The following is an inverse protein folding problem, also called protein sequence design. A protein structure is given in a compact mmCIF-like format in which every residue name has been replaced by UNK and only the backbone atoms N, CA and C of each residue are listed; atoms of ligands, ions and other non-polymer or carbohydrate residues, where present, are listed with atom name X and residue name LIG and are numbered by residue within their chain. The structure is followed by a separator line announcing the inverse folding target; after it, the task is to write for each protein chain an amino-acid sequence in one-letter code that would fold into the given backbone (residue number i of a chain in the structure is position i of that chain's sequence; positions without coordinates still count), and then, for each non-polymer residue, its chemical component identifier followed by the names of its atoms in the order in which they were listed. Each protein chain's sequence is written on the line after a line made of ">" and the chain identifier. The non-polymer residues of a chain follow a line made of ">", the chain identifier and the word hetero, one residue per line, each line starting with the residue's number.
data_IF_500989110959
#
_entry.id   IF_500989110959
#
_cell.length_a   1.000
_cell.length_b   1.000
_cell.length_c   1.000
_cell.angle_alpha   90.00
_cell.angle_beta   90.00
_cell.angle_gamma   90.00
#
_symmetry.space_group_name_H-M   'P 1'
#
loop_
_entity.id
_entity.type
_entity.pdbx_description
1 polymer ?
#
# COMPACT_ATOMS: atom_id res chain seq x y z
N UNK A 1 70.77 -59.85 43.27
CA UNK A 1 71.92 -59.72 43.26
C UNK A 1 72.34 -59.65 41.66
N UNK A 2 73.51 -59.20 41.96
CA UNK A 2 74.31 -58.46 40.77
C UNK A 2 73.77 -57.57 39.74
N UNK A 3 73.71 -56.36 39.57
CA UNK A 3 75.38 -55.86 38.85
C UNK A 3 75.38 -55.78 37.28
N UNK A 4 75.04 -54.68 36.49
CA UNK A 4 75.84 -53.73 35.54
C UNK A 4 75.92 -54.22 34.75
N UNK A 5 76.02 -53.76 33.00
CA UNK A 5 76.71 -52.37 33.31
C UNK A 5 76.09 -51.79 31.59
N UNK A 6 75.99 -50.56 31.39
CA UNK A 6 76.36 -50.35 29.73
C UNK A 6 77.38 -50.23 29.25
N UNK A 7 78.06 -49.85 27.83
CA UNK A 7 77.50 -48.52 27.28
C UNK A 7 77.27 -48.84 25.34
N UNK A 8 77.10 -47.69 24.87
CA UNK A 8 77.72 -47.42 23.68
C UNK A 8 76.64 -47.89 22.52
N UNK A 9 76.24 -47.07 21.61
CA UNK A 9 76.61 -46.02 21.11
C UNK A 9 75.15 -45.34 20.16
N UNK A 10 75.98 -43.68 19.68
CA UNK A 10 74.81 -42.83 19.63
C UNK A 10 74.94 -42.68 17.86
N UNK A 11 73.41 -42.77 17.38
CA UNK A 11 73.03 -42.55 16.18
C UNK A 11 71.77 -41.42 16.45
N UNK A 12 71.90 -40.44 15.64
CA UNK A 12 71.66 -39.02 15.84
C UNK A 12 71.01 -39.03 14.16
N UNK A 13 69.41 -39.51 14.07
CA UNK A 13 69.06 -39.06 12.50
C UNK A 13 67.30 -38.36 13.42
N UNK A 14 68.06 -36.31 12.39
CA UNK A 14 67.03 -35.74 12.63
C UNK A 14 65.52 -36.42 11.61
N UNK A 15 64.50 -35.81 12.05
CA UNK A 15 63.29 -36.09 11.36
C UNK A 15 62.26 -35.50 12.12
N UNK A 16 62.11 -33.77 11.64
CA UNK A 16 61.16 -33.17 12.50
C UNK A 16 59.67 -33.00 11.24
N UNK A 17 58.66 -33.40 12.20
CA UNK A 17 57.47 -33.90 11.56
C UNK A 17 57.24 -32.58 11.13
N UNK A 18 56.29 -32.36 10.16
CA UNK A 18 55.44 -31.39 9.42
C UNK A 18 54.08 -31.16 10.28
N UNK A 19 53.96 -30.11 11.20
CA UNK A 19 52.79 -29.74 11.66
C UNK A 19 51.52 -29.79 10.52
N UNK A 20 50.41 -30.52 10.09
CA UNK A 20 49.63 -29.91 9.34
C UNK A 20 48.67 -29.19 9.69
N UNK A 21 48.34 -27.79 9.84
CA UNK A 21 47.59 -27.20 10.29
C UNK A 21 46.12 -27.16 9.49
N UNK A 22 45.43 -27.76 9.92
CA UNK A 22 43.87 -27.76 9.46
C UNK A 22 43.45 -26.43 9.54
N UNK A 23 43.50 -25.92 8.58
CA UNK A 23 42.62 -24.07 8.55
C UNK A 23 41.01 -24.91 8.45
N UNK A 24 40.32 -24.68 9.24
CA UNK A 24 38.75 -24.81 9.23
C UNK A 24 37.98 -23.39 9.22
N UNK A 25 38.05 -23.08 7.76
CA UNK A 25 37.40 -22.05 7.59
C UNK A 25 35.41 -22.27 8.22
N UNK A 26 35.65 -21.76 9.04
CA UNK A 26 34.19 -21.12 9.37
C UNK A 26 33.56 -20.32 8.24
N UNK A 27 32.45 -20.86 7.58
CA UNK A 27 31.83 -19.83 6.62
C UNK A 27 30.50 -19.42 7.80
N UNK A 28 30.52 -18.38 7.80
CA UNK A 28 29.44 -17.45 8.44
C UNK A 28 28.03 -18.02 7.40
N UNK A 29 27.41 -17.84 8.07
CA UNK A 29 25.72 -18.36 7.17
C UNK A 29 26.08 -16.49 6.10
N UNK A 30 25.27 -16.61 5.30
CA UNK A 30 25.29 -15.97 4.44
C UNK A 30 23.88 -14.81 4.88
N UNK A 31 24.06 -13.40 4.99
CA UNK A 31 23.26 -12.77 5.63
C UNK A 31 21.88 -12.69 4.55
N UNK A 32 20.73 -12.59 5.08
CA UNK A 32 19.32 -12.35 3.78
C UNK A 32 19.74 -10.86 3.30
N UNK A 33 20.37 -11.60 2.17
CA UNK A 33 20.16 -10.14 1.06
C UNK A 33 18.81 -9.83 0.96
N UNK A 34 19.10 -7.83 1.66
CA UNK A 34 17.53 -7.47 0.98
C UNK A 34 17.66 -7.46 -0.71
N UNK A 35 16.50 -7.47 -0.95
CA UNK A 35 16.04 -7.93 -2.35
C UNK A 35 16.60 -6.09 -2.80
N UNK A 36 17.45 -7.12 -4.33
CA UNK A 36 18.29 -5.75 -4.85
C UNK A 36 17.51 -5.01 -6.07
N UNK A 37 16.90 -3.24 -5.30
CA UNK A 37 16.29 -2.54 -5.65
C UNK A 37 16.80 -2.43 -7.54
N UNK A 38 15.53 -2.68 -8.19
CA UNK A 38 16.12 -2.44 -9.36
C UNK A 38 16.61 -1.15 -9.45
N UNK A 39 18.40 -1.26 -10.65
CA UNK A 39 18.87 -0.02 -10.52
C UNK A 39 18.71 1.18 -11.11
N UNK A 40 18.77 2.65 -10.38
CA UNK A 40 19.00 3.53 -9.98
C UNK A 40 19.93 4.42 -9.69
N UNK A 41 21.43 4.26 -10.14
CA UNK A 41 22.53 5.09 -9.30
C UNK A 41 22.21 6.55 -9.16
N UNK A 42 21.36 6.78 -7.94
CA UNK A 42 21.10 8.35 -7.30
C UNK A 42 21.65 9.34 -8.51
N UNK A 43 20.69 10.44 -8.84
CA UNK A 43 21.64 11.95 -9.57
C UNK A 43 21.68 12.79 -8.74
N UNK A 44 22.75 13.29 -8.65
CA UNK A 44 23.36 14.53 -7.96
C UNK A 44 22.56 15.66 -8.19
N UNK A 45 22.17 16.27 -7.26
CA UNK A 45 21.21 17.58 -7.24
C UNK A 45 19.51 17.25 -8.01
N UNK A 46 19.25 15.85 -8.03
CA UNK A 46 17.91 15.33 -8.35
C UNK A 46 17.68 14.27 -7.38
N UNK A 47 16.02 14.21 -7.33
CA UNK A 47 15.50 13.04 -7.05
C UNK A 47 14.93 12.34 -8.50
N UNK A 48 15.27 10.87 -8.40
CA UNK A 48 14.75 10.42 -9.35
C UNK A 48 14.07 9.18 -9.08
N UNK A 49 13.66 8.06 -9.85
CA UNK A 49 12.79 7.26 -9.65
C UNK A 49 12.18 6.49 -10.67
N UNK A 50 11.23 5.77 -10.61
CA UNK A 50 10.21 5.12 -11.31
C UNK A 50 8.89 4.64 -10.24
N UNK A 51 7.89 4.53 -11.12
CA UNK A 51 6.45 4.06 -11.06
C UNK A 51 6.02 2.93 -11.54
N UNK A 52 5.32 2.60 -10.51
CA UNK A 52 4.82 0.85 -11.34
C UNK A 52 3.23 1.20 -10.85
N UNK A 53 2.34 0.61 -11.86
CA UNK A 53 0.95 -0.24 -11.26
C UNK A 53 1.05 -1.04 -9.90
N UNK A 54 -0.18 -2.03 -10.08
CA UNK A 54 -0.30 -2.54 -8.99
C UNK A 54 -0.25 -4.15 -9.27
N UNK A 55 0.24 -4.17 -10.47
CA UNK A 55 0.85 -5.83 -11.19
C UNK A 55 2.11 -5.24 -11.85
N UNK A 56 3.18 -4.15 -11.53
CA UNK A 56 4.16 -4.13 -11.41
C UNK A 56 4.82 -3.50 -12.61
N UNK A 57 4.13 -3.12 -13.78
CA UNK A 57 3.94 -2.37 -14.68
C UNK A 57 4.53 -1.17 -14.72
N UNK A 58 5.25 -0.68 -15.70
CA UNK A 58 5.36 1.24 -15.51
C UNK A 58 4.38 1.68 -15.68
N UNK A 59 3.94 2.65 -15.06
CA UNK A 59 2.52 4.11 -14.89
C UNK A 59 3.12 5.03 -15.47
N UNK A 60 2.84 5.61 -16.05
CA UNK A 60 3.02 6.60 -16.86
C UNK A 60 2.19 7.68 -16.97
N UNK A 61 2.57 9.29 -16.71
CA UNK A 61 1.70 10.43 -16.57
C UNK A 61 0.98 10.08 -14.86
N UNK A 62 1.93 9.41 -13.94
CA UNK A 62 1.76 9.58 -12.75
C UNK A 62 2.25 11.04 -12.11
N UNK A 63 2.08 12.17 -11.42
CA UNK A 63 2.45 13.26 -10.66
C UNK A 63 3.18 13.07 -9.21
N UNK A 64 4.69 12.96 -9.48
CA UNK A 64 5.26 13.10 -8.18
C UNK A 64 5.64 14.08 -7.74
N UNK A 65 5.47 15.01 -6.84
CA UNK A 65 5.51 16.20 -5.95
C UNK A 65 6.51 16.30 -5.14
N UNK A 66 7.96 17.10 -4.83
CA UNK A 66 8.56 17.09 -3.19
C UNK A 66 7.95 18.16 -2.45
N UNK A 67 8.01 18.02 -0.89
CA UNK A 67 7.33 19.08 -0.11
C UNK A 67 8.93 19.34 0.25
N UNK A 68 9.08 20.63 0.74
CA UNK A 68 9.79 20.85 1.96
C UNK A 68 9.16 20.66 3.39
N UNK A 69 10.45 20.02 3.98
CA UNK A 69 9.76 20.03 5.54
C UNK A 69 9.88 20.83 6.27
N UNK A 70 10.35 22.21 6.08
CA UNK A 70 10.36 23.64 6.59
C UNK A 70 9.11 23.99 6.31
N UNK A 71 9.84 24.72 4.61
CA UNK A 71 9.28 25.85 3.84
C UNK A 71 7.86 24.80 3.00
N UNK A 72 7.15 24.80 3.43
CA UNK A 72 5.55 24.25 2.97
C UNK A 72 5.28 24.69 2.08
N UNK A 73 4.64 23.58 0.81
CA UNK A 73 3.61 24.39 -0.36
C UNK A 73 4.82 24.90 -1.75
N UNK A 74 5.90 24.72 -1.49
CA UNK A 74 6.88 24.86 -1.82
C UNK A 74 8.11 23.97 -2.62
N UNK A 75 7.82 23.14 -3.88
CA UNK A 75 8.43 22.24 -4.20
C UNK A 75 7.94 22.17 -5.54
N UNK A 76 8.70 21.53 -6.88
CA UNK A 76 8.73 21.17 -7.75
C UNK A 76 7.52 19.75 -7.96
N UNK A 77 7.21 19.34 -8.98
CA UNK A 77 6.48 18.88 -9.43
C UNK A 77 6.66 17.96 -11.39
N UNK A 78 6.72 16.62 -11.34
CA UNK A 78 7.08 16.19 -12.49
C UNK A 78 6.13 14.83 -12.81
N UNK A 79 5.87 14.47 -13.79
CA UNK A 79 4.82 13.64 -14.31
C UNK A 79 5.88 12.63 -14.71
N UNK A 80 5.61 10.84 -14.47
CA UNK A 80 6.50 9.80 -15.03
C UNK A 80 6.13 9.76 -16.59
N UNK A 81 7.03 9.40 -17.27
CA UNK A 81 7.46 9.17 -18.48
C UNK A 81 6.53 7.50 -19.17
N UNK A 82 6.63 7.20 -20.50
CA UNK A 82 6.19 5.98 -20.41
C UNK A 82 6.51 4.50 -20.41
N UNK A 83 7.56 5.04 -19.71
CA UNK A 83 9.04 4.02 -18.76
C UNK A 83 8.45 3.72 -17.44
N UNK A 84 7.66 4.88 -16.94
CA UNK A 84 7.27 4.77 -15.56
C UNK A 84 8.21 5.69 -15.02
N UNK A 85 9.56 6.27 -15.49
CA UNK A 85 10.57 7.22 -14.88
C UNK A 85 10.32 8.79 -14.76
N UNK A 86 10.80 8.80 -13.71
CA UNK A 86 10.75 10.45 -13.33
C UNK A 86 11.80 11.05 -12.79
N UNK A 87 11.90 12.20 -12.66
CA UNK A 87 12.97 13.41 -12.29
C UNK A 87 12.62 14.58 -11.91
N UNK A 88 13.05 15.25 -10.73
CA UNK A 88 12.85 16.65 -10.22
C UNK A 88 13.92 16.86 -9.75
N UNK A 89 14.51 18.05 -10.47
CA UNK A 89 15.68 18.91 -9.89
C UNK A 89 15.32 19.18 -8.32
N UNK A 90 16.28 19.33 -7.51
CA UNK A 90 15.99 19.73 -6.30
C UNK A 90 17.27 21.13 -6.16
N UNK A 91 16.54 22.02 -4.83
CA UNK A 91 17.12 23.12 -5.08
C UNK A 91 18.53 23.34 -4.04
N UNK A 92 19.50 23.49 -4.28
CA UNK A 92 20.57 23.14 -2.98
C UNK A 92 20.36 24.27 -1.80
N UNK A 93 20.72 23.21 -0.98
CA UNK A 93 20.71 24.26 0.33
C UNK A 93 19.70 24.76 0.87
N UNK A 94 18.53 24.00 0.44
CA UNK A 94 17.10 24.60 1.62
C UNK A 94 16.85 23.46 2.77
N UNK A 95 17.93 22.27 2.66
CA UNK A 95 17.52 21.34 3.51
C UNK A 95 16.94 20.09 2.85
N UNK A 96 15.82 19.59 3.55
CA UNK A 96 15.11 18.51 3.64
C UNK A 96 13.88 18.47 2.94
N UNK A 97 13.33 17.15 1.65
CA UNK A 97 12.05 17.34 1.32
C UNK A 97 11.65 15.93 1.68
N UNK A 98 10.22 15.69 1.29
CA UNK A 98 9.70 14.41 0.85
C UNK A 98 9.30 14.59 -0.15
N UNK A 99 9.43 13.36 -1.11
CA UNK A 99 8.74 13.00 -2.27
C UNK A 99 7.10 12.25 -2.33
N UNK A 100 5.94 12.49 -2.75
CA UNK A 100 4.70 12.33 -2.75
C UNK A 100 4.20 12.11 -4.42
N UNK A 101 3.56 10.89 -4.16
CA UNK A 101 2.85 10.79 -5.92
C UNK A 101 1.56 10.71 -5.94
N UNK A 102 0.66 11.10 -6.87
CA UNK A 102 -0.85 10.93 -7.32
C UNK A 102 -0.76 9.91 -8.82
N UNK A 103 -1.76 9.11 -9.21
CA UNK A 103 -2.11 8.96 -10.57
C UNK A 103 -3.57 9.68 -10.75
N UNK A 104 -4.17 10.75 -11.20
CA UNK A 104 -5.56 11.11 -12.03
C UNK A 104 -5.79 9.32 -12.95
N UNK A 105 -6.95 8.40 -12.89
CA UNK A 105 -7.42 7.85 -12.89
C UNK A 105 -8.77 7.76 -13.95
N UNK A 106 -9.27 8.09 -15.05
CA UNK A 106 -10.16 7.96 -15.64
C UNK A 106 -10.77 6.56 -15.42
N UNK A 107 -12.26 6.20 -15.05
CA UNK A 107 -12.79 5.01 -14.83
C UNK A 107 -14.29 5.46 -14.89
N UNK A 108 -15.20 4.56 -15.07
CA UNK A 108 -16.33 4.75 -15.03
C UNK A 108 -17.08 5.70 -15.59
N UNK A 109 -16.15 6.73 -16.33
CA UNK A 109 -17.07 8.28 -16.73
C UNK A 109 -16.44 9.64 -15.74
N UNK A 110 -15.69 8.99 -14.52
CA UNK A 110 -15.05 9.66 -13.56
C UNK A 110 -13.74 9.59 -13.04
N UNK A 111 -13.03 10.36 -12.75
CA UNK A 111 -11.67 10.97 -12.77
C UNK A 111 -11.56 10.56 -10.96
N UNK A 112 -10.24 9.88 -10.61
CA UNK A 112 -10.22 9.19 -9.35
C UNK A 112 -8.67 10.03 -9.18
N UNK A 113 -8.47 10.26 -8.03
CA UNK A 113 -6.61 10.64 -7.52
C UNK A 113 -6.67 9.75 -6.54
N UNK A 114 -5.46 8.83 -7.23
CA UNK A 114 -5.21 7.43 -6.13
C UNK A 114 -3.31 8.19 -5.83
N UNK A 115 -3.73 7.75 -4.39
CA UNK A 115 -1.99 8.34 -3.79
C UNK A 115 -1.69 7.30 -4.18
N UNK A 116 -0.47 6.91 -4.57
CA UNK A 116 1.13 6.38 -4.69
C UNK A 116 1.59 5.91 -3.39
N UNK A 117 2.03 4.84 -3.13
CA UNK A 117 2.80 4.08 -1.63
C UNK A 117 4.00 4.66 -2.20
N UNK A 118 5.01 5.12 -1.76
CA UNK A 118 6.69 5.61 -1.24
C UNK A 118 7.20 4.07 -1.25
N UNK A 119 8.42 3.82 -1.96
CA UNK A 119 8.88 2.62 -1.51
C UNK A 119 10.13 3.03 -0.45
N UNK A 120 9.80 4.49 -0.36
CA UNK A 120 10.98 4.46 1.10
C UNK A 120 9.85 6.51 1.13
N UNK A 121 9.38 6.37 2.42
CA UNK A 121 8.80 7.78 2.76
C UNK A 121 9.57 8.67 3.67
N UNK A 122 10.72 8.54 4.09
CA UNK A 122 11.87 9.61 4.80
C UNK A 122 12.22 10.55 3.91
N UNK A 123 12.29 11.53 4.72
CA UNK A 123 13.16 12.84 3.95
C UNK A 123 14.59 12.92 3.77
N UNK A 124 14.14 13.81 2.55
CA UNK A 124 16.09 13.69 1.83
C UNK A 124 16.30 14.78 2.18
N UNK A 125 17.83 15.05 1.24
CA UNK A 125 18.60 16.15 0.95
C UNK A 125 19.02 15.94 -0.59
N UNK A 126 19.36 16.93 -1.22
CA UNK A 126 19.98 17.34 -2.65
C UNK A 126 21.22 16.54 -2.33
N UNK A 127 22.40 16.42 -1.17
CA UNK A 127 23.35 15.43 -1.25
C UNK A 127 23.45 14.03 -1.18
N UNK A 128 21.76 13.30 -1.19
CA UNK A 128 21.80 12.12 -0.66
C UNK A 128 22.08 11.09 -2.49
N UNK A 129 21.63 11.92 -3.11
CA UNK A 129 21.38 11.07 -4.89
C UNK A 129 20.05 10.50 -4.74
N UNK A 130 18.93 11.07 -4.07
CA UNK A 130 17.91 10.41 -3.65
C UNK A 130 17.17 9.36 -5.08
N UNK A 131 16.82 8.79 -4.76
CA UNK A 131 15.77 7.62 -5.46
C UNK A 131 14.83 7.06 -4.20
N UNK A 132 13.44 7.35 -5.48
CA UNK A 132 12.22 7.50 -4.95
C UNK A 132 11.13 6.64 -5.70
N UNK A 133 11.34 5.61 -5.91
CA UNK A 133 10.34 4.97 -6.59
C UNK A 133 9.09 4.58 -5.70
N UNK A 134 7.97 4.46 -6.58
CA UNK A 134 6.37 4.50 -6.21
C UNK A 134 5.43 3.52 -6.56
N UNK A 135 4.74 3.03 -6.17
CA UNK A 135 3.55 1.85 -6.89
C UNK A 135 2.71 2.17 -6.11
N UNK A 136 1.63 1.91 -7.07
CA UNK A 136 -0.03 2.39 -6.96
C UNK A 136 -0.48 1.10 -6.36
N UNK A 137 -0.78 1.34 -5.28
CA UNK A 137 -1.95 0.42 -4.58
C UNK A 137 -3.26 0.11 -4.48
N UNK A 138 -4.25 -0.76 -4.61
CA UNK A 138 -5.43 -1.00 -4.64
C UNK A 138 -6.01 -0.87 -3.42
N UNK A 139 -5.28 -1.37 -2.14
CA UNK A 139 -5.49 -1.74 -0.97
C UNK A 139 -4.61 -1.55 0.04
N UNK A 140 -4.73 -1.31 1.58
CA UNK A 140 -3.63 -1.31 2.52
C UNK A 140 -3.25 -0.38 3.19
N UNK A 141 -3.03 -0.12 4.52
CA UNK A 141 -2.83 0.83 4.96
C UNK A 141 -1.48 1.65 4.56
N UNK A 142 -2.11 3.17 4.31
CA UNK A 142 -1.13 3.82 4.59
C UNK A 142 -0.50 4.38 5.79
N UNK A 143 1.06 4.11 5.35
CA UNK A 143 1.82 4.33 6.78
C UNK A 143 2.15 5.67 7.39
N UNK A 144 1.04 6.41 8.19
CA UNK A 144 1.05 7.62 8.65
C UNK A 144 0.37 6.84 10.20
N UNK A 145 1.45 7.13 11.02
CA UNK A 145 0.67 6.65 12.60
C UNK A 145 -0.31 7.39 12.91
N UNK A 146 -0.58 8.93 12.65
CA UNK A 146 -1.56 9.78 13.10
C UNK A 146 -2.98 9.48 12.96
N UNK A 147 -3.20 8.82 11.50
CA UNK A 147 -4.39 8.43 10.55
C UNK A 147 -4.98 7.30 9.85
N UNK A 148 -5.85 7.19 10.67
CA UNK A 148 -6.43 5.50 9.93
C UNK A 148 -7.04 5.78 8.26
N UNK A 149 -5.40 5.84 7.75
CA UNK A 149 -5.92 5.90 5.93
C UNK A 149 -5.44 4.48 5.42
N UNK A 150 -6.27 4.21 4.12
CA UNK A 150 -5.96 3.53 3.58
C UNK A 150 -5.92 3.87 1.78
N UNK A 151 -5.23 2.86 0.92
CA UNK A 151 -5.27 3.05 0.00
C UNK A 151 -6.57 3.03 -1.39
N UNK A 152 -7.42 2.00 -0.71
CA UNK A 152 -8.43 1.67 -0.97
C UNK A 152 -9.67 2.58 -0.86
N UNK A 153 -10.38 2.98 -1.46
CA UNK A 153 -11.62 3.82 -1.28
C UNK A 153 -12.65 3.50 -0.05
N UNK A 154 -13.29 3.92 0.23
CA UNK A 154 -14.46 3.96 1.53
C UNK A 154 -15.85 3.75 1.02
N UNK A 155 -16.71 3.21 2.13
CA UNK A 155 -18.24 2.98 2.63
C UNK A 155 -18.42 4.05 3.19
N UNK A 156 -19.37 4.67 3.45
CA UNK A 156 -20.73 5.36 4.54
C UNK A 156 -21.88 4.49 4.57
N UNK A 157 -22.14 3.84 5.69
CA UNK A 157 -23.05 3.53 6.13
C UNK A 157 -24.65 4.69 6.77
N UNK A 158 -25.72 4.68 5.75
CA UNK A 158 -26.26 5.48 6.06
C UNK A 158 -27.66 4.53 6.92
N UNK A 159 -28.18 4.45 8.10
CA UNK A 159 -28.92 3.57 8.75
C UNK A 159 -30.16 4.50 8.50
N UNK A 160 -31.55 3.51 7.66
CA UNK A 160 -32.71 4.28 8.32
C UNK A 160 -33.39 4.32 9.65
N UNK A 161 -33.61 5.48 10.36
CA UNK A 161 -33.78 6.23 11.51
C UNK A 161 -34.90 5.48 11.46
N UNK A 162 -35.83 4.95 11.00
CA UNK A 162 -37.12 4.60 10.85
C UNK A 162 -37.29 3.18 10.90
N UNK A 163 -36.45 2.47 10.76
CA UNK A 163 -36.07 1.10 10.70
C UNK A 163 -36.26 0.18 12.36
N UNK A 164 -37.39 -0.60 12.54
CA UNK A 164 -37.43 -1.40 13.43
C UNK A 164 -36.64 -2.13 13.55
N UNK A 165 -35.78 -2.42 15.13
CA UNK A 165 -34.54 -3.41 15.74
C UNK A 165 -33.56 -3.98 14.39
N UNK A 166 -33.70 -2.50 13.82
CA UNK A 166 -32.07 -2.46 13.18
C UNK A 166 -31.50 -1.06 14.14
N UNK A 167 -30.51 -1.47 14.67
CA UNK A 167 -29.87 -0.20 15.75
C UNK A 167 -28.49 0.28 15.42
N UNK A 168 -27.75 -0.69 14.69
CA UNK A 168 -26.44 -1.15 14.73
C UNK A 168 -26.29 -1.26 13.19
N UNK A 169 -24.65 -1.15 12.52
CA UNK A 169 -24.29 -0.96 11.58
C UNK A 169 -23.11 -2.13 11.77
N UNK A 170 -22.50 -2.24 12.36
CA UNK A 170 -21.40 -2.94 13.26
C UNK A 170 -21.88 -4.63 12.43
N UNK A 171 -23.14 -4.95 13.10
CA UNK A 171 -23.69 -6.54 12.14
C UNK A 171 -24.79 -6.14 11.25
N UNK A 172 -24.42 -5.41 10.80
CA UNK A 172 -24.76 -5.61 8.88
C UNK A 172 -23.51 -6.17 7.92
N UNK A 173 -23.97 -7.43 7.72
CA UNK A 173 -22.60 -7.84 6.68
C UNK A 173 -23.65 -7.43 4.94
N UNK A 174 -22.62 -6.41 4.39
CA UNK A 174 -22.81 -6.27 2.92
C UNK A 174 -21.93 -6.42 2.00
N UNK A 175 -22.63 -7.64 1.02
CA UNK A 175 -21.70 -8.42 -0.19
C UNK A 175 -21.27 -7.53 -0.98
N UNK A 176 -20.28 -7.13 -1.63
CA UNK A 176 -20.21 -6.29 -2.72
C UNK A 176 -19.58 -7.26 -3.92
N UNK A 177 -20.37 -7.38 -4.84
CA UNK A 177 -20.00 -8.16 -6.12
C UNK A 177 -19.64 -7.14 -7.05
N UNK A 178 -18.01 -7.22 -7.69
CA UNK A 178 -17.68 -6.86 -8.98
C UNK A 178 -18.53 -6.50 -9.76
N UNK A 179 -18.91 -5.11 -10.60
CA UNK A 179 -19.89 -5.06 -12.08
C UNK A 179 -18.65 -5.04 -13.03
N UNK A 180 -17.70 -5.93 -13.75
CA UNK A 180 -16.87 -5.81 -14.14
C UNK A 180 -15.39 -5.51 -13.74
N UNK A 181 -14.35 -4.78 -14.47
CA UNK A 181 -13.12 -5.06 -13.59
C UNK A 181 -12.59 -3.94 -12.75
N UNK A 182 -11.83 -3.93 -12.20
CA UNK A 182 -11.17 -2.71 -10.76
C UNK A 182 -10.85 -1.41 -11.59
N UNK A 183 -10.65 -0.47 -11.23
CA UNK A 183 -9.85 0.95 -11.71
C UNK A 183 -8.86 0.64 -12.53
N UNK A 184 -7.98 -0.36 -11.66
CA UNK A 184 -6.65 -0.72 -12.29
C UNK A 184 -6.54 -2.28 -13.90
N UNK A 185 -7.91 -2.34 -14.03
CA UNK A 185 -8.40 -2.97 -15.24
C UNK A 185 -8.36 -4.49 -14.51
N UNK A 186 -7.82 -5.19 -13.32
CA UNK A 186 -7.77 -6.12 -12.85
C UNK A 186 -9.34 -6.63 -12.77
N UNK A 187 -9.36 -8.17 -12.23
CA UNK A 187 -10.59 -8.59 -12.02
C UNK A 187 -10.76 -9.00 -10.32
N UNK A 188 -12.23 -8.13 -10.29
CA UNK A 188 -12.43 -7.83 -8.34
C UNK A 188 -12.71 -9.00 -8.33
N UNK A 189 -12.62 -9.46 -6.85
CA UNK A 189 -12.95 -10.13 -6.33
C UNK A 189 -14.69 -10.04 -5.55
N UNK A 190 -15.68 -10.93 -5.48
CA UNK A 190 -16.92 -10.76 -4.10
C UNK A 190 -16.28 -10.27 -2.64
N UNK A 191 -16.48 -9.34 -2.37
CA UNK A 191 -16.35 -8.99 -0.85
C UNK A 191 -17.19 -9.57 0.03
N UNK A 192 -17.41 -9.17 1.60
CA UNK A 192 -18.00 -9.85 2.55
C UNK A 192 -17.67 -8.62 3.71
N UNK A 193 -18.06 -7.68 3.74
CA UNK A 193 -17.47 -6.80 4.75
C UNK A 193 -18.67 -6.13 5.81
N UNK A 194 -18.23 -5.86 7.08
CA UNK A 194 -19.28 -5.28 7.64
C UNK A 194 -19.27 -3.85 7.85
N UNK A 195 -19.77 -3.00 9.18
CA UNK A 195 -19.48 -2.10 9.59
C UNK A 195 -18.77 -1.71 10.56
N UNK A 196 -17.91 -0.51 10.85
CA UNK A 196 -16.60 -0.80 11.56
C UNK A 196 -15.14 -1.84 10.75
N UNK A 197 -15.51 -2.47 9.95
CA UNK A 197 -14.04 -3.20 9.18
C UNK A 197 -13.50 -2.40 8.76
N UNK A 198 -12.30 -2.38 9.29
CA UNK A 198 -10.66 -0.68 9.23
C UNK A 198 -11.54 -0.03 9.65
N UNK A 199 -12.31 0.37 10.27
CA UNK A 199 -12.14 1.68 11.27
C UNK A 199 -12.98 1.70 12.49
N UNK A 200 -12.33 2.63 13.26
CA UNK A 200 -13.28 2.95 14.56
C UNK A 200 -14.42 3.00 14.82
N UNK A 201 -15.29 3.50 13.54
CA UNK A 201 -16.58 3.66 13.22
C UNK A 201 -17.16 3.32 12.68
N UNK A 202 -18.08 2.62 13.25
CA UNK A 202 -18.92 1.03 12.74
C UNK A 202 -20.42 1.97 11.58
N UNK A 203 -20.04 3.29 11.24
CA UNK A 203 -20.92 3.53 10.16
C UNK A 203 -19.65 3.87 9.15
N UNK A 204 -18.57 3.32 9.17
CA UNK A 204 -17.39 3.27 7.96
C UNK A 204 -17.07 2.38 7.22
N UNK A 205 -16.83 1.69 6.19
CA UNK A 205 -15.92 0.44 5.68
C UNK A 205 -14.71 0.91 5.32
N UNK A 206 -13.55 0.49 5.46
CA UNK A 206 -12.32 0.76 4.60
C UNK A 206 -11.63 0.19 3.76
N UNK A 207 -10.71 0.79 2.95
CA UNK A 207 -9.87 -0.21 2.19
C UNK A 207 -10.59 -1.06 1.05
N UNK A 208 -11.72 -0.07 0.31
CA UNK A 208 -12.13 -1.24 -0.69
C UNK A 208 -11.74 -1.05 -2.19
N UNK A 209 -11.07 -1.75 -2.85
CA UNK A 209 -10.66 -1.48 -4.11
C UNK A 209 -11.24 -0.45 -4.73
N UNK A 210 -11.17 0.42 -5.54
CA UNK A 210 -11.85 0.65 -6.26
C UNK A 210 -12.68 0.38 -7.32
N UNK A 211 -14.08 -0.03 -7.73
CA UNK A 211 -14.60 -0.24 -8.47
C UNK A 211 -16.08 -0.37 -8.58
N UNK A 212 -16.86 -1.02 -9.36
CA UNK A 212 -19.03 -0.55 -9.63
C UNK A 212 -18.71 -1.94 -8.54
N UNK A 213 -19.44 -1.46 -8.18
CA UNK A 213 -20.62 -3.03 -7.36
C UNK A 213 -21.67 -3.04 -7.48
N UNK A 214 -22.19 -4.44 -7.58
CA UNK A 214 -23.92 -5.15 -6.83
C UNK A 214 -23.61 -4.84 -5.73
N UNK A 215 -24.29 -4.52 -5.07
CA UNK A 215 -24.53 -4.20 -3.27
C UNK A 215 -25.44 -4.90 -2.76
N UNK A 216 -25.56 -5.96 -2.04
CA UNK A 216 -26.88 -6.64 -1.01
C UNK A 216 -26.03 -6.29 0.52
N UNK A 217 -27.30 -6.69 1.35
CA UNK A 217 -26.90 -6.63 3.18
C UNK A 217 -27.46 -7.31 3.31
N UNK A 218 -27.16 -8.12 4.88
CA UNK A 218 -28.12 -8.93 5.70
C UNK A 218 -27.45 -8.54 7.11
N UNK A 219 -29.00 -8.71 7.57
CA UNK A 219 -28.49 -8.07 9.66
C UNK A 219 -28.04 -9.74 10.10
N UNK A 220 -26.76 -9.61 10.79
CA UNK A 220 -26.61 -10.82 10.84
C UNK A 220 -27.26 -11.73 12.48
N UNK A 221 -27.50 -10.63 13.27
CA UNK A 221 -28.36 -10.92 14.53
C UNK A 221 -29.30 -11.72 14.14
N UNK A 222 -29.96 -11.55 13.15
CA UNK A 222 -31.43 -12.21 12.97
C UNK A 222 -31.78 -12.78 11.42
N UNK A 223 -30.45 -12.60 11.07
CA UNK A 223 -30.17 -13.39 9.14
C UNK A 223 -31.62 -12.48 8.19
N UNK A 224 -32.11 -11.67 8.75
CA UNK A 224 -32.63 -11.19 7.89
C UNK A 224 -32.27 -10.31 6.88
N UNK A 225 -32.63 -10.55 5.46
CA UNK A 225 -31.90 -9.37 4.09
C UNK A 225 -32.54 -8.22 4.53
N UNK A 226 -31.44 -7.28 4.40
CA UNK A 226 -32.07 -5.85 4.20
C UNK A 226 -32.21 -5.18 2.58
N UNK A 227 -32.64 -4.03 2.91
CA UNK A 227 -33.14 -3.36 1.39
C UNK A 227 -32.00 -2.16 1.89
N UNK A 228 -31.55 -2.13 0.48
CA UNK A 228 -30.46 -1.04 0.10
C UNK A 228 -30.31 0.17 -0.79
N UNK A 229 -29.69 1.18 -0.84
CA UNK A 229 -30.03 2.44 -1.98
C UNK A 229 -28.55 3.06 -2.00
N UNK A 230 -28.72 3.47 -3.13
CA UNK A 230 -27.21 4.85 -2.92
C UNK A 230 -27.53 5.86 -2.40
N UNK A 231 -26.94 6.07 -1.00
CA UNK A 231 -27.44 7.26 -0.47
C UNK A 231 -26.94 8.60 -0.80
N UNK A 232 -25.86 8.51 -1.94
CA UNK A 232 -25.82 9.69 -2.51
C UNK A 232 -26.21 9.92 -3.75
N UNK A 233 -27.34 9.37 -3.96
CA UNK A 233 -27.92 10.01 -4.95
C UNK A 233 -29.10 11.22 -5.02
N UNK A 234 -28.81 11.99 -6.39
CA UNK A 234 -29.79 13.07 -6.24
C UNK A 234 -30.99 12.53 -6.74
N UNK A 235 -31.72 11.45 -5.64
CA UNK A 235 -32.79 11.34 -6.31
C UNK A 235 -33.59 11.49 -4.48
N UNK A 236 -34.99 12.13 -4.66
CA UNK A 236 -35.78 12.16 -3.23
C UNK A 236 -36.50 11.12 -3.15
N UNK A 237 -36.55 9.86 -3.66
CA UNK A 237 -37.51 8.47 -4.08
C UNK A 237 -37.06 7.48 -2.90
N UNK A 238 -35.76 7.67 -1.87
CA UNK A 238 -35.72 7.13 -1.23
C UNK A 238 -36.30 5.02 -1.76
N UNK A 239 -35.65 4.94 -2.46
CA UNK A 239 -35.74 3.47 -3.55
C UNK A 239 -34.87 2.63 -2.86
N UNK A 240 -35.31 2.13 -1.47
CA UNK A 240 -34.29 1.11 -1.14
C UNK A 240 -34.87 -0.09 -1.95
N UNK A 241 -34.10 -1.16 -2.66
CA UNK A 241 -34.25 -2.89 -3.42
C UNK A 241 -33.33 -3.78 -2.71
N UNK A 242 -33.28 -5.24 -2.99
CA UNK A 242 -32.88 -5.89 -2.26
C UNK A 242 -31.02 -6.40 -2.72
N UNK A 243 -30.92 -4.93 -3.98
CA UNK A 243 -29.70 -4.39 -3.89
C UNK A 243 -29.64 -3.63 -5.06
N UNK A 244 -28.04 -2.83 -4.50
CA UNK A 244 -27.99 -1.59 -5.51
C UNK A 244 -26.86 -1.68 -6.52
N UNK A 245 -26.23 -1.04 -7.72
CA UNK A 245 -25.09 -1.07 -8.35
C UNK A 245 -24.71 0.61 -8.10
N UNK A 246 -23.90 0.55 -7.72
CA UNK A 246 -22.91 1.93 -7.24
C UNK A 246 -21.35 1.78 -7.51
N UNK A 247 -20.87 2.98 -7.88
CA UNK A 247 -19.43 3.54 -8.51
C UNK A 247 -19.12 3.98 -6.70
N UNK A 248 -17.91 4.79 -7.12
CA UNK A 248 -17.27 5.42 -5.81
C UNK A 248 -17.58 6.80 -6.62
N UNK A 249 -17.95 7.80 -5.85
CA UNK A 249 -17.28 8.88 -6.03
C UNK A 249 -16.07 9.71 -6.93
N UNK A 250 -15.73 10.14 -7.78
CA UNK A 250 -14.08 10.52 -8.18
C UNK A 250 -13.83 11.74 -7.06
N UNK A 251 -13.13 12.58 -7.66
CA UNK A 251 -12.76 14.13 -7.93
C UNK A 251 -14.16 14.54 -7.88
N UNK A 252 -14.85 14.30 -8.48
CA UNK A 252 -15.91 15.53 -8.20
C UNK A 252 -17.14 15.55 -7.39
N UNK A 253 -16.65 15.09 -5.67
CA UNK A 253 -17.28 15.53 -4.91
C UNK A 253 -15.70 15.48 -4.12
N UNK A 254 -15.18 17.11 -3.43
CA UNK A 254 -13.77 16.94 -3.20
C UNK A 254 -14.22 16.81 -2.03
N UNK A 255 -14.77 17.01 -0.81
CA UNK A 255 -15.01 16.28 0.39
C UNK A 255 -15.33 14.49 0.94
N UNK A 256 -15.56 13.82 -0.59
CA UNK A 256 -15.86 12.64 -0.04
C UNK A 256 -15.49 11.47 -1.52
N UNK A 257 -13.84 12.02 -2.21
CA UNK A 257 -12.99 11.87 -3.12
C UNK A 257 -12.92 10.29 -2.53
N UNK A 258 -13.14 9.30 -4.04
CA UNK A 258 -12.92 7.86 -3.48
C UNK A 258 -13.80 7.01 -2.50
N UNK A 259 -15.03 7.68 -2.66
CA UNK A 259 -15.97 7.06 -1.35
C UNK A 259 -17.72 6.82 -2.25
N UNK A 260 -18.24 5.97 -1.25
CA UNK A 260 -19.54 5.57 -1.74
C UNK A 260 -20.45 5.74 -0.33
N UNK A 261 -21.64 5.84 -0.58
CA UNK A 261 -22.62 5.65 0.36
C UNK A 261 -24.02 5.25 0.13
N UNK A 262 -24.02 3.81 1.34
CA UNK A 262 -24.90 3.03 1.20
C UNK A 262 -26.01 3.36 2.24
N UNK A 263 -27.46 3.17 1.91
CA UNK A 263 -28.87 3.24 2.85
C UNK A 263 -29.05 2.24 2.54
N UNK A 264 -29.16 1.79 4.40
CA UNK A 264 -29.91 0.72 4.74
C UNK A 264 -31.11 0.01 5.34
N UNK A 265 -31.82 -0.46 4.97
CA UNK A 265 -33.05 -0.19 5.87
C UNK A 265 -33.72 -2.17 6.02
N UNK A 266 -34.77 -2.39 7.00
CA UNK A 266 -35.34 -3.33 6.91
C UNK A 266 -37.19 -3.48 6.51
N UNK A 267 -37.66 -2.09 5.99
CA UNK A 267 -38.67 -2.18 5.32
C UNK A 267 -38.87 -1.87 4.07
#
# INVERSE_FOLDING_TARGET
>A
MLQSFRPFAIATLLSISGLLTTTACKQEPPEPKQPDSGGSNGQSGYVIGKITDPQGNTLSRATVYIDNTVLKGRGAEANSSADGNYKIQLVKGLGQWIAKGYVLKQYNNRVYKIQLEPENPDSFSEEENPVRNFQWKLTGHIPDLSLNLYYGGYVELYRDLNADGLYDTENVELTFKPVGTLIDGSTGKTLKLKGGEKSLDSDFIMDIPIGRYTISAIYKPTGQALRVRNALANDDSYNYANSVTVDFSGTEVPTRANSMAIGITNR
#
